data_IF_261812800617
#
_entry.id   IF_261812800617
#
_cell.length_a   1.000
_cell.length_b   1.000
_cell.length_c   1.000
_cell.angle_alpha   90.00
_cell.angle_beta   90.00
_cell.angle_gamma   90.00
#
_symmetry.space_group_name_H-M   'P 1'
#
loop_
_entity.id
_entity.type
_entity.pdbx_description
1 polymer ?
#
# COMPACT_ATOMS: atom_id res chain seq x y z
N UNK A 1 -22.62 -8.34 1.93
CA UNK A 1 -22.54 -7.44 1.37
C UNK A 1 -21.28 -6.79 0.64
N UNK A 2 -20.75 -7.17 -0.51
CA UNK A 2 -19.67 -7.07 -0.95
C UNK A 2 -19.32 -5.66 -1.53
N UNK A 3 -18.41 -4.47 -0.81
CA UNK A 3 -18.24 -3.24 -1.38
C UNK A 3 -17.84 -3.47 -3.45
N UNK A 4 -18.12 -2.81 -4.25
CA UNK A 4 -17.70 -2.89 -5.16
C UNK A 4 -16.39 -2.48 -5.25
N UNK A 5 -14.88 -2.86 -5.61
CA UNK A 5 -13.92 -2.60 -6.22
C UNK A 5 -13.92 -1.55 -7.00
N UNK A 6 -13.29 -0.19 -6.73
CA UNK A 6 -12.97 0.73 -7.51
C UNK A 6 -11.95 0.51 -8.44
N UNK A 7 -11.32 -0.98 -8.60
CA UNK A 7 -10.61 -1.04 -9.76
C UNK A 7 -11.02 -0.97 -11.40
N UNK A 8 -11.68 0.19 -11.57
CA UNK A 8 -12.08 0.15 -12.74
C UNK A 8 -11.34 0.58 -13.82
N UNK A 9 -10.69 -0.93 -14.63
CA UNK A 9 -9.99 -0.95 -15.48
C UNK A 9 -8.50 -0.84 -15.60
N UNK A 10 -7.38 -0.85 -15.08
CA UNK A 10 -5.95 -0.36 -15.30
C UNK A 10 -5.48 -1.02 -16.42
N UNK A 11 -5.49 0.18 -17.76
CA UNK A 11 -4.91 -0.72 -19.07
C UNK A 11 -3.38 -0.67 -18.29
N UNK A 12 -2.68 -1.88 -18.34
CA UNK A 12 -1.11 -1.96 -18.02
C UNK A 12 -0.07 -1.61 -19.33
N UNK A 13 -0.59 -0.71 -20.64
CA UNK A 13 -0.07 0.15 -21.48
C UNK A 13 0.12 1.76 -21.28
N UNK A 14 -1.29 1.84 -20.52
CA UNK A 14 -1.52 3.27 -20.85
C UNK A 14 -0.68 4.35 -19.60
N UNK A 15 -0.53 5.51 -20.63
CA UNK A 15 0.63 6.33 -19.28
C UNK A 15 -0.36 6.24 -18.04
N UNK A 16 0.23 5.99 -17.03
CA UNK A 16 -0.32 6.69 -15.44
C UNK A 16 -0.60 7.51 -15.05
N UNK A 17 -1.52 8.22 -15.26
CA UNK A 17 -1.57 9.90 -14.86
C UNK A 17 -1.49 9.98 -13.30
N UNK A 18 0.01 10.90 -13.28
CA UNK A 18 0.52 11.11 -12.08
C UNK A 18 -0.42 11.78 -10.96
N UNK A 19 -1.44 12.80 -11.36
CA UNK A 19 -2.60 13.48 -10.45
C UNK A 19 -3.84 13.76 -10.94
N UNK A 20 -4.76 13.34 -10.07
CA UNK A 20 -5.95 14.30 -11.10
C UNK A 20 -6.34 15.19 -10.28
N UNK A 21 -7.19 16.16 -10.91
CA UNK A 21 -8.20 17.29 -10.40
C UNK A 21 -9.76 16.80 -9.86
N UNK A 22 -10.09 16.56 -8.57
CA UNK A 22 -11.13 16.40 -8.26
C UNK A 22 -12.20 17.61 -8.63
N UNK A 23 -11.66 18.55 -8.37
CA UNK A 23 -12.16 19.91 -8.32
C UNK A 23 -11.43 21.36 -8.73
N UNK A 24 -12.55 21.96 -9.58
CA UNK A 24 -11.84 23.51 -9.70
C UNK A 24 -11.15 23.27 -10.92
N UNK A 25 -10.53 24.46 -11.33
CA UNK A 25 -9.89 24.49 -12.77
C UNK A 25 -8.90 25.10 -12.49
N UNK A 26 -7.72 24.92 -11.91
CA UNK A 26 -5.75 25.40 -11.75
C UNK A 26 -5.64 25.68 -12.83
N UNK A 27 -4.33 26.79 -13.38
CA UNK A 27 -4.10 26.95 -14.40
C UNK A 27 -3.00 25.74 -14.31
N UNK A 28 -2.19 25.68 -15.81
CA UNK A 28 -1.31 24.79 -15.99
C UNK A 28 -0.14 25.44 -14.74
N UNK A 29 0.15 26.20 -14.60
CA UNK A 29 1.42 26.90 -13.48
C UNK A 29 1.45 26.18 -12.26
N UNK A 30 0.02 25.99 -11.77
CA UNK A 30 -0.65 26.10 -10.65
C UNK A 30 -0.28 24.39 -10.59
N UNK A 31 -0.64 23.85 -11.16
CA UNK A 31 -0.95 21.99 -11.47
C UNK A 31 0.58 21.94 -11.32
N UNK A 32 1.46 22.30 -12.25
CA UNK A 32 2.83 22.17 -11.95
C UNK A 32 3.70 22.25 -10.95
N UNK A 33 3.26 23.37 -10.08
CA UNK A 33 3.59 23.97 -9.06
C UNK A 33 3.37 22.55 -7.99
N UNK A 34 2.27 22.78 -7.78
CA UNK A 34 1.22 21.22 -7.24
C UNK A 34 2.50 19.82 -7.46
N UNK A 35 2.64 19.58 -8.39
CA UNK A 35 3.32 18.21 -8.74
C UNK A 35 4.50 18.45 -8.66
N UNK A 36 5.49 19.81 -8.49
CA UNK A 36 7.04 19.79 -7.73
C UNK A 36 7.04 19.36 -6.59
N UNK A 37 6.03 20.54 -6.05
CA UNK A 37 6.15 20.32 -4.66
C UNK A 37 6.15 19.32 -3.80
N UNK A 38 4.85 18.31 -4.33
CA UNK A 38 4.35 16.84 -3.66
C UNK A 38 5.44 15.98 -3.83
N UNK A 39 5.96 16.32 -5.18
CA UNK A 39 7.48 15.33 -5.91
C UNK A 39 8.79 15.73 -5.15
N UNK A 40 9.16 17.03 -4.48
CA UNK A 40 10.38 16.76 -3.55
C UNK A 40 9.86 16.13 -2.06
N UNK A 41 8.66 16.50 -1.83
CA UNK A 41 8.36 16.10 -0.48
C UNK A 41 8.39 14.84 -0.39
N UNK A 42 7.74 13.98 -0.90
CA UNK A 42 8.03 12.55 -1.85
C UNK A 42 9.36 11.90 -1.67
N UNK A 43 10.18 12.89 -2.50
CA UNK A 43 11.28 12.33 -2.43
C UNK A 43 12.36 12.57 -1.48
N UNK A 44 11.96 13.64 -0.51
CA UNK A 44 12.68 13.76 0.77
C UNK A 44 12.20 12.24 2.06
N UNK A 45 10.92 11.94 1.77
CA UNK A 45 10.47 10.67 2.52
C UNK A 45 10.84 9.57 2.11
N UNK A 46 11.21 9.31 0.53
CA UNK A 46 11.63 8.17 0.67
C UNK A 46 13.23 7.97 0.33
N UNK A 47 14.20 9.11 0.84
CA UNK A 47 15.59 9.38 0.95
C UNK A 47 15.38 8.87 2.69
N UNK A 48 14.44 9.32 3.61
CA UNK A 48 14.71 9.35 4.76
C UNK A 48 13.53 7.89 5.45
N UNK A 49 13.18 7.04 4.46
CA UNK A 49 12.63 5.57 4.70
C UNK A 49 14.02 4.49 4.69
N UNK A 50 13.72 4.02 5.91
CA UNK A 50 14.72 2.82 6.52
C UNK A 50 14.27 1.27 6.07
N UNK A 51 13.26 1.37 5.63
CA UNK A 51 12.30 0.25 5.57
C UNK A 51 12.49 0.41 3.41
N UNK A 52 12.61 -1.06 3.40
CA UNK A 52 12.92 -1.65 1.87
C UNK A 52 11.40 -1.79 1.14
N UNK A 53 12.32 -1.02 -0.08
CA UNK A 53 10.90 -0.89 -1.18
C UNK A 53 10.05 -2.53 -1.23
N UNK A 54 11.53 -3.33 -1.14
CA UNK A 54 10.61 -5.27 -1.01
C UNK A 54 10.76 -5.77 -0.05
N UNK A 55 9.27 -6.30 0.53
CA UNK A 55 9.10 -6.53 1.46
C UNK A 55 9.76 -8.33 1.64
N UNK A 56 11.03 -7.86 2.55
CA UNK A 56 12.19 -9.31 2.51
C UNK A 56 11.03 -10.01 3.57
N UNK A 57 11.07 -11.70 3.36
CA UNK A 57 10.74 -12.34 4.65
C UNK A 57 11.36 -11.68 6.02
N UNK A 58 10.98 -10.99 7.06
CA UNK A 58 11.22 -11.49 8.56
C UNK A 58 12.07 -12.33 9.15
N UNK A 59 13.06 -12.21 9.61
CA UNK A 59 13.92 -13.05 10.66
C UNK A 59 12.59 -13.73 11.64
N UNK A 60 11.78 -13.59 12.12
CA UNK A 60 10.53 -13.68 12.40
C UNK A 60 9.61 -14.80 11.81
N UNK A 61 8.96 -14.45 10.63
CA UNK A 61 8.47 -15.44 9.66
C UNK A 61 9.84 -16.80 9.10
N UNK A 62 11.25 -16.29 9.02
CA UNK A 62 12.50 -17.69 8.86
C UNK A 62 12.60 -18.09 9.98
N UNK A 63 12.55 -17.70 11.25
CA UNK A 63 12.29 -18.46 12.23
C UNK A 63 11.33 -19.60 12.88
N UNK A 64 9.99 -18.60 12.49
CA UNK A 64 8.82 -19.67 12.67
C UNK A 64 9.10 -21.11 12.20
N UNK A 65 10.12 -21.88 13.22
CA UNK A 65 10.31 -23.23 12.50
C UNK A 65 8.66 -23.78 13.20
N UNK A 66 8.11 -24.27 12.40
CA UNK A 66 6.71 -25.34 12.39
C UNK A 66 6.35 -25.29 13.89
N UNK A 67 5.86 -23.84 14.64
CA UNK A 67 5.51 -23.63 15.81
C UNK A 67 3.70 -22.55 15.63
N UNK A 68 3.07 -23.50 15.24
CA UNK A 68 1.66 -23.48 15.29
C UNK A 68 0.97 -23.03 14.23
N UNK A 69 -0.08 -23.95 13.16
CA UNK A 69 -1.46 -23.32 12.40
C UNK A 69 -1.65 -22.31 13.51
N UNK A 70 -2.39 -20.97 12.47
CA UNK A 70 -2.71 -19.91 13.13
C UNK A 70 -3.96 -20.32 13.72
N UNK A 71 -4.27 -19.72 15.01
CA UNK A 71 -5.48 -20.26 15.73
C UNK A 71 -7.09 -19.82 15.39
N UNK A 72 -7.16 -21.10 14.92
CA UNK A 72 -8.63 -20.95 14.24
C UNK A 72 -9.55 -19.90 15.16
N UNK A 73 -9.65 -19.16 14.62
CA UNK A 73 -11.07 -17.92 15.43
C UNK A 73 -12.43 -18.29 15.37
N UNK A 74 -12.55 -19.28 14.28
CA UNK A 74 -13.72 -19.88 14.09
C UNK A 74 -13.85 -20.95 14.70
N UNK A 75 -13.32 -21.47 15.20
CA UNK A 75 -13.62 -22.62 16.39
C UNK A 75 -12.84 -22.16 17.93
N UNK A 76 -13.07 -21.10 18.04
CA UNK A 76 -13.06 -20.28 19.15
C UNK A 76 -11.58 -21.19 19.68
N UNK A 77 -11.65 -21.03 21.68
CA UNK A 77 -10.42 -21.45 22.42
C UNK A 77 -10.67 -23.19 22.93
N UNK A 78 -11.65 -23.71 22.47
CA UNK A 78 -12.12 -25.05 22.99
C UNK A 78 -10.97 -26.09 22.52
N UNK A 79 -9.83 -25.90 21.56
CA UNK A 79 -8.94 -26.82 21.10
C UNK A 79 -7.88 -27.01 21.58
N UNK A 80 -7.76 -26.46 23.14
CA UNK A 80 -6.18 -26.21 23.98
C UNK A 80 -6.25 -27.37 25.42
N UNK A 81 -7.66 -28.07 25.27
CA UNK A 81 -7.87 -28.55 26.85
C UNK A 81 -7.61 -30.31 26.19
N UNK A 82 -6.71 -30.78 26.75
CA UNK A 82 -6.07 -31.91 26.94
C UNK A 82 -6.11 -33.09 25.85
#
# INVERSE_FOLDING_TARGET
MSRPSTDAGIDPGAPRAVAEVVRGTPTEEELAAAVVVVSEAYLREVADATVPETATRSRWELSARGLRRPLDRIAGWNGFTA
#
